data_IF_567105712894
#
_entry.id   IF_567105712894
#
_cell.length_a   1.000
_cell.length_b   1.000
_cell.length_c   1.000
_cell.angle_alpha   90.00
_cell.angle_beta   90.00
_cell.angle_gamma   90.00
#
_symmetry.space_group_name_H-M   'P 1'
#
loop_
_entity.id
_entity.type
_entity.pdbx_description
1 polymer ?
#
# COMPACT_ATOMS: atom_id res chain seq x y z
N UNK A 1 34.21 15.66 -27.52
CA UNK A 1 32.71 15.64 -27.72
C UNK A 1 32.07 14.74 -27.15
N UNK A 2 31.30 14.77 -26.00
CA UNK A 2 30.71 14.36 -24.86
C UNK A 2 29.31 14.42 -24.94
N UNK A 3 28.15 13.50 -26.17
CA UNK A 3 27.22 13.51 -25.90
C UNK A 3 26.41 12.45 -26.49
N UNK A 4 26.25 11.58 -25.91
CA UNK A 4 25.66 10.21 -26.21
C UNK A 4 25.24 9.46 -25.22
N UNK A 5 25.61 10.00 -23.74
CA UNK A 5 24.95 8.88 -22.70
C UNK A 5 23.42 9.30 -22.20
N UNK A 6 22.86 9.82 -22.02
CA UNK A 6 22.26 10.76 -21.86
C UNK A 6 20.55 10.18 -21.94
N UNK A 7 20.13 9.22 -23.48
CA UNK A 7 19.46 8.90 -24.13
C UNK A 7 18.90 7.53 -23.71
N UNK A 8 19.32 6.44 -22.66
CA UNK A 8 18.95 5.12 -22.60
C UNK A 8 18.06 5.59 -21.29
N UNK A 9 17.66 6.42 -20.50
CA UNK A 9 16.93 6.18 -19.38
C UNK A 9 15.40 7.15 -19.85
N UNK A 10 15.35 7.58 -21.00
CA UNK A 10 14.25 8.00 -21.31
C UNK A 10 13.05 6.95 -21.86
N UNK A 11 14.13 5.93 -22.50
CA UNK A 11 12.58 5.37 -23.66
C UNK A 11 12.50 3.58 -22.92
N UNK A 12 12.84 3.29 -21.54
CA UNK A 12 12.47 2.23 -20.96
C UNK A 12 11.30 2.32 -19.72
N UNK A 13 10.62 3.67 -20.43
CA UNK A 13 9.07 3.71 -19.42
C UNK A 13 8.32 4.11 -20.44
N UNK A 14 7.97 3.46 -21.79
CA UNK A 14 6.83 3.75 -22.79
C UNK A 14 6.18 2.63 -22.57
N UNK A 15 6.30 1.50 -22.49
CA UNK A 15 4.67 0.68 -22.08
C UNK A 15 4.78 -0.60 -21.13
N UNK A 16 4.64 -0.11 -20.02
CA UNK A 16 4.43 -1.44 -19.44
C UNK A 16 3.86 -3.04 -19.90
N UNK A 17 4.09 -4.16 -19.93
CA UNK A 17 3.14 -5.29 -20.41
C UNK A 17 2.05 -5.32 -19.97
N UNK A 18 0.86 -5.94 -20.81
CA UNK A 18 -0.55 -5.70 -20.45
C UNK A 18 -0.69 -5.88 -19.11
N UNK A 19 -1.13 -5.04 -17.75
CA UNK A 19 -0.69 -5.12 -16.53
C UNK A 19 -2.24 -5.93 -15.85
N UNK A 20 -2.80 -6.77 -14.81
CA UNK A 20 -4.01 -6.83 -14.30
C UNK A 20 -4.61 -5.60 -13.52
N UNK A 21 -5.26 -5.61 -13.69
CA UNK A 21 -5.90 -4.70 -12.89
C UNK A 21 -5.21 -4.09 -11.46
N UNK A 22 -5.23 -5.65 -11.08
CA UNK A 22 -4.76 -5.38 -9.43
C UNK A 22 -3.59 -6.25 -9.22
N UNK A 23 -2.82 -5.95 -8.40
CA UNK A 23 -1.46 -6.71 -8.28
C UNK A 23 -0.68 -5.99 -7.31
N UNK A 24 0.95 -6.95 -7.30
CA UNK A 24 1.54 -6.32 -6.26
C UNK A 24 2.73 -5.81 -6.43
N UNK A 25 3.29 -4.96 -5.86
CA UNK A 25 4.93 -4.23 -5.87
C UNK A 25 5.54 -4.76 -5.05
N UNK A 26 6.38 -5.14 -5.21
CA UNK A 26 7.89 -5.51 -4.63
C UNK A 26 8.99 -5.00 -4.66
N UNK A 27 9.54 -4.57 -3.62
CA UNK A 27 10.95 -4.00 -3.68
C UNK A 27 12.17 -5.18 -3.79
N UNK A 28 12.60 -4.63 -4.69
CA UNK A 28 13.78 -5.42 -4.41
C UNK A 28 15.36 -4.73 -4.87
N UNK A 29 16.39 -5.55 -5.06
CA UNK A 29 17.59 -4.38 -4.76
C UNK A 29 17.48 -4.38 -6.53
N UNK A 30 17.10 -4.52 -7.65
CA UNK A 30 16.81 -3.91 -8.64
C UNK A 30 16.33 -3.40 -9.03
N UNK A 31 15.14 -2.76 -8.25
CA UNK A 31 14.37 -1.81 -8.18
C UNK A 31 12.49 -2.36 -7.92
N UNK A 32 11.75 -2.06 -8.17
CA UNK A 32 10.37 -2.66 -7.81
C UNK A 32 9.61 -3.68 -8.86
N UNK A 33 9.14 -4.40 -8.63
CA UNK A 33 8.84 -5.64 -9.43
C UNK A 33 7.51 -5.76 -9.33
N UNK A 34 6.63 -5.65 -10.32
CA UNK A 34 5.30 -5.63 -10.29
C UNK A 34 5.04 -7.63 -10.47
N UNK A 35 3.99 -7.67 -9.99
CA UNK A 35 4.10 -9.24 -9.52
C UNK A 35 2.24 -9.13 -9.84
N UNK A 36 1.80 -10.60 -10.01
CA UNK A 36 0.28 -10.56 -9.85
C UNK A 36 -0.26 -11.15 -7.76
N UNK A 37 -1.22 -11.41 -8.25
CA UNK A 37 -1.63 -11.23 -6.80
C UNK A 37 -1.10 -12.65 -5.99
N UNK A 38 -0.88 -13.14 -6.88
CA UNK A 38 -0.57 -14.94 -6.28
C UNK A 38 1.26 -14.81 -7.13
N UNK A 39 1.82 -13.89 -7.24
CA UNK A 39 3.28 -13.64 -6.82
C UNK A 39 4.47 -13.66 -8.01
N UNK A 40 3.64 -14.49 -9.31
CA UNK A 40 4.67 -14.55 -10.91
C UNK A 40 4.76 -12.77 -10.74
N UNK A 41 6.12 -13.09 -11.51
CA UNK A 41 6.54 -11.50 -11.51
C UNK A 41 5.97 -10.95 -13.05
N UNK A 42 5.74 -9.77 -13.28
CA UNK A 42 4.89 -8.91 -14.91
C UNK A 42 6.12 -7.81 -15.47
N UNK A 43 6.73 -7.12 -14.61
CA UNK A 43 7.88 -6.61 -14.79
C UNK A 43 8.49 -5.63 -13.73
N UNK A 44 9.84 -5.24 -14.00
CA UNK A 44 10.83 -4.51 -13.33
C UNK A 44 10.75 -3.24 -13.57
N UNK A 45 10.47 -2.26 -12.39
CA UNK A 45 10.46 -0.83 -12.42
C UNK A 45 11.84 -0.59 -12.05
N UNK A 46 13.13 -0.41 -13.00
CA UNK A 46 14.27 0.14 -12.64
C UNK A 46 14.77 1.05 -11.99
N UNK A 47 15.60 1.80 -10.97
CA UNK A 47 16.14 3.00 -10.59
C UNK A 47 14.24 3.56 -9.80
N UNK A 48 13.57 3.06 -9.43
CA UNK A 48 12.18 3.24 -8.19
C UNK A 48 12.30 2.30 -7.19
N UNK A 49 11.66 3.15 -6.20
CA UNK A 49 11.51 2.31 -4.66
C UNK A 49 10.51 2.41 -4.29
N UNK A 50 10.11 1.78 -3.26
CA UNK A 50 8.59 1.96 -2.97
C UNK A 50 8.65 3.02 -1.98
N UNK A 51 7.17 4.13 -1.86
CA UNK A 51 7.22 4.46 -1.12
C UNK A 51 5.84 4.56 0.15
N UNK A 52 6.01 4.48 0.48
CA UNK A 52 4.39 3.65 1.50
C UNK A 52 4.33 4.75 2.48
N UNK A 53 4.89 5.61 2.89
CA UNK A 53 4.59 6.85 3.45
C UNK A 53 3.50 8.03 2.72
N UNK A 54 3.38 7.98 1.05
CA UNK A 54 3.00 8.35 0.00
C UNK A 54 1.92 7.99 -0.15
N UNK A 55 1.74 6.55 0.09
CA UNK A 55 0.44 5.42 0.14
C UNK A 55 -0.78 6.27 -0.65
N UNK A 56 -1.45 5.80 -1.44
CA UNK A 56 -2.88 6.06 -2.02
C UNK A 56 -3.83 5.45 -2.28
N UNK A 57 -5.52 5.46 -1.88
CA UNK A 57 -6.04 4.27 -2.09
C UNK A 57 -5.82 3.80 -3.75
N UNK A 58 -5.46 2.63 -4.29
CA UNK A 58 -5.99 1.74 -5.07
C UNK A 58 -4.74 1.79 -6.19
N UNK A 59 -3.53 2.56 -5.24
CA UNK A 59 -2.19 2.92 -6.25
C UNK A 59 -1.12 2.43 -5.60
N UNK A 60 -0.10 1.57 -5.81
CA UNK A 60 1.23 2.16 -5.00
C UNK A 60 2.08 2.98 -5.85
N UNK A 61 2.84 3.63 -4.86
CA UNK A 61 3.26 4.78 -5.01
C UNK A 61 5.17 4.28 -5.38
N UNK A 62 5.47 5.22 -5.85
CA UNK A 62 6.95 5.08 -6.30
C UNK A 62 7.77 6.14 -6.23
N UNK A 63 9.26 5.85 -5.90
CA UNK A 63 10.10 7.24 -5.74
C UNK A 63 11.09 6.86 -6.52
N UNK A 64 11.86 7.89 -7.44
CA UNK A 64 12.92 7.50 -8.15
C UNK A 64 14.17 8.21 -7.00
N UNK A 65 15.48 7.85 -7.31
CA UNK A 65 16.61 8.30 -6.67
C UNK A 65 17.03 10.30 -6.64
N UNK A 66 15.53 10.73 -7.57
CA UNK A 66 15.96 11.93 -7.26
C UNK A 66 14.71 12.49 -6.34
N UNK A 67 13.67 11.37 -5.45
CA UNK A 67 12.54 11.94 -4.50
C UNK A 67 11.82 12.68 -4.88
N UNK A 68 11.26 12.07 -6.75
CA UNK A 68 10.11 12.17 -7.69
C UNK A 68 9.56 11.14 -7.35
N UNK A 69 8.03 11.24 -6.96
CA UNK A 69 7.02 10.23 -6.79
C UNK A 69 5.98 9.77 -8.02
N UNK A 70 5.74 8.49 -8.38
CA UNK A 70 5.05 7.91 -9.27
C UNK A 70 4.02 7.08 -8.78
N UNK A 71 3.18 6.93 -9.60
CA UNK A 71 1.75 6.06 -9.44
C UNK A 71 1.56 4.94 -10.47
N UNK A 72 1.25 4.00 -10.21
CA UNK A 72 0.68 2.98 -11.30
C UNK A 72 -0.84 3.84 -11.55
N UNK A 73 -1.06 3.83 -12.71
CA UNK A 73 -2.69 4.12 -13.44
C UNK A 73 -2.74 3.96 -14.90
N UNK A 74 -3.78 3.10 -14.88
CA UNK A 74 -4.10 2.72 -15.92
C UNK A 74 -2.38 1.65 -16.64
N UNK A 75 -2.10 0.99 -16.03
CA UNK A 75 -0.42 0.44 -16.76
C UNK A 75 0.13 1.53 -17.50
N UNK A 76 -0.12 2.57 -16.85
CA UNK A 76 1.21 3.65 -16.84
C UNK A 76 1.55 4.42 -15.47
N UNK A 77 3.28 4.41 -15.36
CA UNK A 77 4.08 5.70 -14.40
C UNK A 77 2.81 6.86 -14.85
N UNK A 78 2.74 7.58 -13.60
CA UNK A 78 2.38 9.31 -13.73
C UNK A 78 3.00 9.60 -12.51
N UNK A 79 3.71 11.15 -12.86
CA UNK A 79 3.90 11.57 -11.62
C UNK A 79 2.69 12.16 -10.44
N UNK A 80 3.22 12.32 -9.59
CA UNK A 80 2.63 12.34 -8.25
C UNK A 80 3.23 13.29 -7.25
N UNK A 81 2.25 14.41 -7.15
CA UNK A 81 2.85 15.40 -5.69
C UNK A 81 3.08 14.85 -4.73
N UNK A 82 4.19 15.51 -4.01
CA UNK A 82 4.22 14.51 -2.73
C UNK A 82 3.00 15.48 -2.18
N UNK A 83 2.93 14.60 -0.97
CA UNK A 83 1.58 14.94 0.40
C UNK A 83 2.21 15.14 1.55
N UNK A 84 1.89 16.04 2.05
CA UNK A 84 1.96 16.71 4.02
C UNK A 84 0.69 16.55 4.28
N UNK A 85 1.11 16.40 5.55
CA UNK A 85 -0.72 16.15 6.67
C UNK A 85 -1.92 15.57 5.87
N UNK A 86 -2.82 16.33 6.30
CA UNK A 86 -4.37 15.58 5.57
C UNK A 86 -3.92 15.59 4.24
N UNK A 87 -4.67 14.66 3.80
CA UNK A 87 -4.71 13.92 2.41
C UNK A 87 -5.95 13.33 2.07
N UNK A 88 -6.80 13.64 0.97
CA UNK A 88 -7.74 12.69 0.46
C UNK A 88 -6.85 11.24 -0.12
N UNK A 89 -7.10 10.44 0.69
CA UNK A 89 -6.45 8.97 -0.14
C UNK A 89 -7.78 7.94 -0.81
N UNK A 90 -8.69 8.23 -0.83
CA UNK A 90 -10.21 8.06 -1.44
C UNK A 90 -10.75 9.39 -1.70
N UNK A 91 -11.92 8.90 -2.88
CA UNK A 91 -12.94 9.85 -2.96
C UNK A 91 -13.69 10.31 -1.96
N UNK A 92 -14.19 9.30 -0.69
CA UNK A 92 -14.61 10.36 0.66
C UNK A 92 -13.79 9.52 1.52
N UNK A 93 -12.43 9.89 1.60
CA UNK A 93 -11.81 10.08 2.79
C UNK A 93 -10.72 10.62 2.32
N UNK A 94 -10.42 11.83 4.12
CA UNK A 94 -9.71 12.24 4.42
C UNK A 94 -8.65 11.99 5.68
N UNK A 95 -7.10 11.73 5.31
CA UNK A 95 -6.59 11.30 6.45
C UNK A 95 -6.00 12.24 6.86
N UNK A 96 -6.11 12.43 8.32
CA UNK A 96 -4.96 13.22 8.75
C UNK A 96 -3.92 12.77 9.54
N UNK A 97 -3.33 13.14 10.38
CA UNK A 97 -2.34 12.25 11.37
C UNK A 97 -3.08 11.67 12.31
N UNK A 98 -3.95 12.43 13.47
CA UNK A 98 -4.84 12.19 14.03
C UNK A 98 -6.04 11.64 13.66
N UNK A 99 -6.48 11.47 12.88
CA UNK A 99 -8.12 10.98 12.40
C UNK A 99 -8.12 11.15 11.24
N UNK A 100 -9.34 9.73 11.04
CA UNK A 100 -9.62 9.27 9.59
C UNK A 100 -10.84 10.33 9.53
N UNK A 101 -11.68 10.96 8.36
CA UNK A 101 -12.73 11.52 8.33
C UNK A 101 -13.05 11.07 6.89
N UNK A 102 -14.58 11.02 6.95
CA UNK A 102 -15.58 10.67 6.14
C UNK A 102 -16.60 12.27 5.61
N UNK A 103 -17.13 11.99 4.84
CA UNK A 103 -18.54 12.82 4.66
C UNK A 103 -19.17 13.20 5.32
N UNK A 104 -19.99 11.85 6.34
CA UNK A 104 -20.16 12.12 7.71
C UNK A 104 -19.55 12.90 9.16
N UNK A 105 -18.47 12.88 8.98
CA UNK A 105 -17.30 13.19 9.86
C UNK A 105 -16.38 12.56 10.72
N UNK A 106 -15.82 12.12 11.68
CA UNK A 106 -14.79 11.51 12.21
C UNK A 106 -15.04 9.62 12.15
N UNK A 107 -14.07 9.11 10.99
CA UNK A 107 -14.76 7.74 11.10
C UNK A 107 -13.79 6.87 12.36
N UNK A 108 -12.27 7.61 12.59
CA UNK A 108 -11.11 7.03 13.63
C UNK A 108 -10.68 8.12 13.84
N UNK A 109 -10.71 8.11 15.38
CA UNK A 109 -8.96 8.94 16.16
C UNK A 109 -8.14 7.46 16.00
N UNK A 110 -7.16 8.72 16.31
CA UNK A 110 -5.81 8.07 16.91
C UNK A 110 -6.27 6.69 17.68
N UNK A 111 -6.10 5.80 17.54
CA UNK A 111 -5.79 4.68 18.45
C UNK A 111 -4.74 4.87 19.67
N UNK A 112 -3.76 5.51 20.05
CA UNK A 112 -2.78 5.72 20.82
C UNK A 112 -2.38 7.20 20.61
N UNK A 113 -1.54 7.68 22.03
CA UNK A 113 -0.56 9.00 22.00
C UNK A 113 0.07 9.13 20.66
N UNK A 114 1.14 7.73 20.61
CA UNK A 114 1.97 7.56 19.61
C UNK A 114 2.04 7.08 18.27
N UNK A 115 2.23 8.37 17.62
CA UNK A 115 1.98 8.00 16.00
C UNK A 115 1.20 8.64 14.82
N UNK A 116 0.66 8.13 13.84
CA UNK A 116 -0.52 8.33 13.34
C UNK A 116 -1.20 7.87 11.96
N UNK A 117 -2.06 8.23 11.38
CA UNK A 117 -2.81 7.56 10.15
C UNK A 117 -1.64 7.99 9.01
N UNK A 118 -1.49 6.74 8.22
CA UNK A 118 -0.45 7.46 7.09
C UNK A 118 -1.46 7.21 5.84
N UNK A 119 -2.63 5.94 6.02
CA UNK A 119 -3.30 5.54 4.77
C UNK A 119 -4.47 5.39 4.97
N UNK A 120 -5.90 5.41 4.30
CA UNK A 120 -7.08 4.32 4.21
C UNK A 120 -7.69 4.55 3.58
N UNK A 121 -8.52 3.35 2.95
CA UNK A 121 -9.31 2.96 1.78
C UNK A 121 -10.60 2.28 2.42
N UNK A 122 -11.66 3.24 1.47
CA UNK A 122 -13.23 2.02 1.89
C UNK A 122 -13.03 0.59 0.82
N UNK A 123 -13.51 -0.30 1.84
CA UNK A 123 -14.09 -1.45 0.86
C UNK A 123 -14.74 -1.08 -0.27
N UNK A 124 -15.22 -1.88 -1.19
CA UNK A 124 -15.67 -1.69 -2.34
C UNK A 124 -17.56 -1.65 -2.01
N UNK A 125 -17.94 -2.54 -0.63
CA UNK A 125 -19.48 -2.35 -0.46
C UNK A 125 -19.69 -0.83 -0.05
N UNK A 126 -18.24 0.46 0.51
CA UNK A 126 -18.44 1.07 1.30
C UNK A 126 -18.75 0.96 2.94
N UNK A 127 -18.90 -0.34 3.12
CA UNK A 127 -19.79 -0.85 4.90
C UNK A 127 -17.95 -0.74 6.02
N UNK A 128 -16.73 -0.78 5.27
CA UNK A 128 -15.63 -0.38 6.16
C UNK A 128 -14.72 0.14 5.33
N UNK A 129 -14.02 0.25 6.44
CA UNK A 129 -12.10 1.01 5.66
C UNK A 129 -11.58 0.45 6.29
N UNK A 130 -10.29 0.36 5.38
CA UNK A 130 -9.00 -0.34 5.76
C UNK A 130 -8.01 0.90 6.13
N UNK A 131 -7.37 0.41 7.43
CA UNK A 131 -6.32 1.77 7.58
C UNK A 131 -5.46 1.45 8.06
N UNK A 132 -4.37 2.30 7.99
CA UNK A 132 -2.95 1.83 8.01
C UNK A 132 -2.10 3.06 9.28
N UNK A 133 -2.14 2.47 10.59
CA UNK A 133 -1.14 3.56 11.83
C UNK A 133 0.17 2.83 11.61
N UNK A 134 0.64 4.01 11.77
CA UNK A 134 2.52 3.95 11.72
C UNK A 134 2.51 4.55 13.33
N UNK A 135 3.48 3.76 14.23
CA UNK A 135 3.56 4.31 15.47
C UNK A 135 5.51 4.79 15.80
N UNK A 136 6.15 4.75 16.50
CA UNK A 136 7.23 4.96 17.35
C UNK A 136 7.38 3.66 16.86
N UNK A 137 9.11 3.17 16.83
CA UNK A 137 9.15 1.93 16.51
C UNK A 137 9.08 1.29 14.78
N UNK A 138 8.44 2.18 14.12
CA UNK A 138 8.51 2.15 12.62
C UNK A 138 7.11 0.18 12.69
N UNK A 139 6.60 -0.01 13.97
CA UNK A 139 5.78 -1.15 13.90
C UNK A 139 4.24 -0.69 13.27
N UNK A 140 4.37 -0.91 11.75
CA UNK A 140 3.05 -0.47 11.27
C UNK A 140 1.62 -1.55 11.72
N UNK A 141 0.49 -0.99 11.98
CA UNK A 141 -0.58 -1.81 12.12
C UNK A 141 -1.49 -1.48 11.30
N UNK A 142 -2.15 -2.24 10.52
CA UNK A 142 -3.41 -2.61 9.96
C UNK A 142 -4.71 -2.50 11.18
N UNK A 143 -5.76 -1.80 10.04
CA UNK A 143 -7.15 -1.50 11.44
C UNK A 143 -8.38 -1.65 10.42
N UNK A 144 -9.42 -2.93 11.04
CA UNK A 144 -10.42 -2.54 10.42
C UNK A 144 -11.26 -1.49 10.63
N UNK A 145 -12.04 -0.72 10.25
CA UNK A 145 -12.99 0.28 11.02
C UNK A 145 -14.43 0.24 10.22
N UNK A 146 -15.34 -0.80 11.26
CA UNK A 146 -16.75 -1.06 10.92
C UNK A 146 -17.52 -0.62 11.93
N UNK A 147 -18.61 -0.36 11.47
CA UNK A 147 -19.49 0.02 12.76
C UNK A 147 -19.57 0.50 13.51
N UNK A 148 -18.48 1.91 13.48
CA UNK A 148 -17.86 2.45 14.47
C UNK A 148 -16.85 1.95 15.16
N UNK A 149 -16.65 0.75 15.01
CA UNK A 149 -15.70 0.12 15.43
C UNK A 149 -14.41 -0.01 14.90
N UNK A 150 -13.04 0.06 15.43
CA UNK A 150 -11.44 0.08 15.11
C UNK A 150 -11.22 -1.18 16.01
N UNK A 151 -10.69 -2.09 14.69
CA UNK A 151 -10.01 -3.19 14.98
C UNK A 151 -8.64 -3.54 14.02
N UNK A 152 -7.90 -3.92 15.23
CA UNK A 152 -6.82 -4.48 14.57
C UNK A 152 -6.32 -5.55 13.95
N UNK A 153 -6.05 -6.21 12.89
CA UNK A 153 -5.29 -7.20 12.24
C UNK A 153 -4.64 -8.21 12.94
N UNK A 154 -3.69 -7.40 13.75
CA UNK A 154 -2.66 -8.13 14.56
C UNK A 154 -1.26 -7.20 14.66
N UNK A 155 -0.36 -7.70 15.55
CA UNK A 155 0.99 -6.85 15.39
C UNK A 155 1.34 -6.65 14.15
N UNK A 156 2.46 -5.84 13.93
CA UNK A 156 3.70 -5.59 12.73
C UNK A 156 2.68 -5.97 11.29
N UNK A 157 1.67 -5.26 11.23
CA UNK A 157 0.68 -5.50 9.92
C UNK A 157 0.66 -4.35 8.98
N UNK A 158 0.33 -4.67 7.65
CA UNK A 158 0.44 -3.65 6.31
C UNK A 158 -1.07 -3.60 5.67
N UNK A 159 -1.13 -2.94 5.85
CA UNK A 159 -2.99 -2.72 5.20
C UNK A 159 -2.48 -1.86 3.30
N UNK A 160 -2.90 -3.59 2.57
CA UNK A 160 -2.38 -2.87 1.24
C UNK A 160 -3.25 -2.60 0.39
N UNK A 161 -5.28 -2.85 0.42
CA UNK A 161 -5.94 -2.71 -0.33
C UNK A 161 -6.91 -3.73 0.26
N UNK A 162 -8.16 -3.40 -1.22
CA UNK A 162 -9.55 -4.33 -0.68
C UNK A 162 -9.16 -5.24 -1.95
N UNK A 163 -9.72 -6.74 -2.09
CA UNK A 163 -10.28 -7.70 -2.90
C UNK A 163 -11.65 -6.69 -3.57
N UNK A 164 -11.74 -7.01 -4.82
CA UNK A 164 -12.92 -6.96 -5.36
C UNK A 164 -14.45 -7.48 -4.64
N UNK A 165 -14.57 -8.96 -4.21
CA UNK A 165 -15.39 -9.63 -2.92
C UNK A 165 -15.27 -9.22 -1.91
N UNK A 166 -14.65 -8.48 -1.39
CA UNK A 166 -14.79 -7.26 -0.22
C UNK A 166 -13.93 -7.58 0.93
N UNK A 167 -13.19 -8.73 0.74
CA UNK A 167 -11.99 -9.32 1.76
C UNK A 167 -10.62 -8.57 1.46
N UNK A 168 -10.03 -7.86 3.09
CA UNK A 168 -9.28 -7.19 3.19
C UNK A 168 -7.67 -7.51 2.72
N UNK A 169 -6.31 -6.97 2.11
CA UNK A 169 -5.33 -7.57 1.68
C UNK A 169 -4.59 -6.87 2.53
N UNK A 170 -3.91 -7.72 3.72
CA UNK A 170 -3.35 -7.54 4.66
C UNK A 170 -1.49 -8.35 4.71
N UNK A 171 -0.81 -7.51 4.73
CA UNK A 171 0.82 -8.03 4.76
C UNK A 171 0.93 -8.49 6.41
N UNK A 172 1.15 -9.70 6.98
CA UNK A 172 1.65 -9.94 8.33
C UNK A 172 3.21 -10.05 8.17
N UNK A 173 3.97 -9.11 8.99
CA UNK A 173 5.19 -9.02 8.72
C UNK A 173 5.87 -9.23 10.15
N UNK A 174 7.11 -10.08 10.14
CA UNK A 174 7.72 -10.40 10.95
C UNK A 174 9.41 -9.32 10.91
N UNK A 175 8.49 -8.10 11.66
CA UNK A 175 9.41 -7.26 11.60
C UNK A 175 10.43 -7.36 12.68
N UNK A 176 10.01 -7.92 13.89
CA UNK A 176 10.39 -8.64 14.77
C UNK A 176 10.60 -7.55 16.24
N UNK A 177 9.28 -6.69 16.35
CA UNK A 177 9.55 -6.10 17.73
C UNK A 177 8.07 -6.73 18.68
N UNK A 178 7.13 -7.64 18.22
CA UNK A 178 6.49 -8.84 18.21
C UNK A 178 6.33 -9.26 16.94
N UNK A 179 6.94 -10.90 17.63
CA UNK A 179 6.21 -12.37 17.20
C UNK A 179 4.73 -12.39 16.53
N UNK A 180 4.78 -12.16 15.39
CA UNK A 180 3.57 -12.63 14.62
C UNK A 180 3.66 -13.97 14.21
N UNK A 181 2.80 -15.20 14.33
CA UNK A 181 3.04 -16.27 13.92
C UNK A 181 2.71 -16.41 12.56
N UNK A 182 2.20 -15.67 11.86
CA UNK A 182 1.66 -15.92 10.59
C UNK A 182 2.76 -14.94 9.58
N UNK A 183 3.30 -15.01 9.28
CA UNK A 183 4.47 -14.54 7.43
C UNK A 183 3.59 -14.63 6.20
N UNK A 184 3.10 -13.78 5.86
CA UNK A 184 2.97 -13.59 3.95
C UNK A 184 1.55 -12.35 3.93
N UNK A 185 0.99 -12.48 2.88
CA UNK A 185 -0.09 -11.58 2.18
C UNK A 185 -1.59 -12.37 2.13
N UNK A 186 -2.33 -11.80 3.23
CA UNK A 186 -3.57 -12.46 3.17
C UNK A 186 -4.91 -11.61 2.90
N UNK A 187 -6.10 -12.76 1.85
CA UNK A 187 -7.29 -11.56 1.94
C UNK A 187 -7.56 -12.12 3.50
N UNK A 188 -8.47 -11.49 3.26
CA UNK A 188 -9.04 -11.33 5.53
C UNK A 188 -10.37 -11.09 5.40
N UNK A 189 -11.56 -11.70 4.99
CA UNK A 189 -13.05 -11.49 5.44
C UNK A 189 -13.23 -11.26 6.19
N UNK A 190 -14.39 -10.41 6.47
CA UNK A 190 -14.92 -9.90 7.53
C UNK A 190 -15.42 -10.64 8.57
N UNK A 191 -15.68 -12.13 8.02
CA UNK A 191 -15.86 -12.57 9.12
C UNK A 191 -15.41 -14.42 8.48
N UNK A 192 -15.04 -15.35 9.30
CA UNK A 192 -14.45 -16.57 8.35
C UNK A 192 -12.73 -16.53 8.43
N UNK A 193 -12.29 -17.50 7.91
CA UNK A 193 -10.28 -17.23 8.17
C UNK A 193 -9.96 -16.95 7.12
N UNK A 194 -8.76 -15.95 7.05
CA UNK A 194 -8.51 -15.17 6.11
C UNK A 194 -7.69 -16.36 5.04
N UNK A 195 -7.39 -16.22 4.14
CA UNK A 195 -7.06 -16.76 3.47
C UNK A 195 -5.41 -16.23 2.55
N UNK A 196 -4.39 -17.43 2.53
CA UNK A 196 -2.96 -17.01 2.03
C UNK A 196 -3.02 -16.52 0.68
N UNK A 197 -2.47 -15.43 -0.02
CA UNK A 197 -2.32 -15.35 -1.40
C UNK A 197 -1.26 -15.80 -1.50
N UNK A 198 -0.19 -14.48 -1.02
CA UNK A 198 1.71 -14.82 -1.26
C UNK A 198 2.42 -15.09 -0.10
N UNK A 199 3.27 -15.92 -0.27
CA UNK A 199 4.08 -16.03 0.74
C UNK A 199 4.91 -15.17 0.46
N UNK A 200 5.65 -14.13 1.71
CA UNK A 200 6.50 -13.01 1.91
C UNK A 200 7.73 -13.39 2.19
N UNK A 201 9.00 -13.21 1.48
CA UNK A 201 10.44 -13.14 1.89
C UNK A 201 10.07 -12.42 3.76
N UNK A 202 11.47 -12.59 4.26
CA UNK A 202 11.54 -11.80 5.86
C UNK A 202 12.03 -9.87 5.06
N UNK A 203 11.18 -9.18 5.83
CA UNK A 203 11.44 -7.79 5.38
C UNK A 203 10.74 -7.43 4.12
N UNK A 204 11.04 -8.12 3.11
CA UNK A 204 9.90 -7.69 2.50
C UNK A 204 8.84 -6.82 1.93
N UNK A 205 8.94 -5.44 1.13
CA UNK A 205 8.16 -4.24 1.49
C UNK A 205 7.18 -4.71 0.16
N UNK A 206 6.07 -4.38 0.33
CA UNK A 206 4.75 -4.56 -0.59
C UNK A 206 4.24 -3.40 -0.69
N UNK A 207 3.58 -3.16 -1.66
CA UNK A 207 2.72 -1.62 -2.03
C UNK A 207 1.67 -3.42 -2.74
N UNK A 208 0.20 -2.43 -3.00
CA UNK A 208 -0.74 -3.44 -3.71
C UNK A 208 -1.00 -2.09 -4.76
N UNK A 209 -1.24 -2.12 -6.27
CA UNK A 209 -2.05 -1.58 -6.91
C UNK A 209 -3.60 -2.06 -7.51
N UNK A 210 -4.40 -1.08 -7.50
CA UNK A 210 -6.08 -1.36 -8.25
C UNK A 210 -6.67 -1.87 -6.93
N UNK A 211 -7.91 -1.34 -7.32
CA UNK A 211 -8.59 -1.80 -6.49
C UNK A 211 -10.30 -1.02 -6.31
#
# INVERSE_FOLDING_TARGET
MPGALALVLAAALTSLPPLPQRGLALETKAGVELQSLDGPPLATLRGLDLAPDQALAHKAVFRDGRGRLFVLAGGRLRRAPLRRGCRATDVQLTVCPRAIRGAAGVLARAPQAVGHWVWAERSPSGNAVLAQWSAECEVPVAYLIAKGKLRAYGAETVALGWLPTGEAVVHFRPLGCVGSGRRGIYAVPRKGKPRLLLRTARFAQYLMWGG
#
